data_IF_207633222118
#
_entry.id   IF_207633222118
#
_cell.length_a   1.000
_cell.length_b   1.000
_cell.length_c   1.000
_cell.angle_alpha   90.00
_cell.angle_beta   90.00
_cell.angle_gamma   90.00
#
_symmetry.space_group_name_H-M   'P 1'
#
loop_
_entity.id
_entity.type
_entity.pdbx_description
1 polymer ?
#
# COMPACT_ATOMS: atom_id res chain seq x y z
N UNK A 1 10.26 45.58 -28.19
CA UNK A 1 9.92 44.89 -26.73
C UNK A 1 9.63 43.39 -26.28
N UNK A 2 11.02 42.90 -25.70
CA UNK A 2 11.16 41.40 -26.00
C UNK A 2 10.11 40.81 -24.50
N UNK A 3 9.62 40.24 -24.76
CA UNK A 3 9.19 39.36 -23.74
C UNK A 3 10.00 38.24 -23.49
N UNK A 4 11.05 38.01 -22.10
CA UNK A 4 11.26 36.67 -21.90
C UNK A 4 10.86 35.94 -20.99
N UNK A 5 10.00 34.86 -22.21
CA UNK A 5 9.34 33.99 -21.78
C UNK A 5 10.19 33.21 -20.60
N UNK A 6 10.14 33.12 -18.75
CA UNK A 6 10.51 32.04 -18.17
C UNK A 6 10.15 30.98 -18.30
N UNK A 7 10.85 29.92 -18.51
CA UNK A 7 10.83 28.79 -18.83
C UNK A 7 11.21 28.04 -17.51
N UNK A 8 10.10 27.53 -16.75
CA UNK A 8 9.95 27.04 -15.35
C UNK A 8 10.71 25.49 -15.79
N UNK A 9 12.01 25.31 -15.59
CA UNK A 9 12.42 23.74 -15.58
C UNK A 9 11.35 22.99 -14.48
N UNK A 10 10.62 22.60 -14.65
CA UNK A 10 10.14 21.90 -13.74
C UNK A 10 11.45 20.65 -13.22
N UNK A 11 11.98 20.80 -12.02
CA UNK A 11 12.66 19.97 -11.29
C UNK A 11 12.02 19.01 -11.16
N UNK A 12 12.10 17.80 -11.96
CA UNK A 12 12.18 16.85 -11.31
C UNK A 12 12.15 15.98 -10.21
N UNK A 13 11.67 16.49 -9.28
CA UNK A 13 11.81 15.64 -8.08
C UNK A 13 12.22 14.50 -7.58
N UNK A 14 13.62 14.61 -7.66
CA UNK A 14 14.45 13.47 -7.38
C UNK A 14 13.76 11.99 -6.21
N UNK A 15 12.84 11.28 -7.18
CA UNK A 15 12.38 10.58 -6.23
C UNK A 15 12.90 9.48 -5.64
N UNK A 16 12.43 9.52 -4.02
CA UNK A 16 13.42 8.43 -2.99
C UNK A 16 13.35 6.70 -3.36
N UNK A 17 13.89 6.05 -2.90
CA UNK A 17 13.53 4.86 -2.35
C UNK A 17 12.40 4.37 -2.31
N UNK A 18 12.12 3.48 -2.97
CA UNK A 18 10.59 2.71 -2.65
C UNK A 18 11.00 1.46 -2.23
N UNK A 19 10.33 0.76 -1.41
CA UNK A 19 9.76 -0.47 -0.64
C UNK A 19 8.62 -1.19 -1.06
N UNK A 20 8.47 -2.51 -1.63
CA UNK A 20 7.47 -3.29 -1.88
C UNK A 20 7.24 -4.56 -0.23
N UNK A 21 6.24 -3.84 0.07
CA UNK A 21 5.47 -4.88 1.54
C UNK A 21 4.92 -5.65 1.07
N UNK A 22 5.27 -6.96 1.00
CA UNK A 22 4.32 -8.32 0.90
C UNK A 22 3.92 -9.11 1.72
N UNK A 23 2.74 -9.29 2.10
CA UNK A 23 2.02 -10.18 2.86
C UNK A 23 1.60 -11.64 2.01
N UNK A 24 1.55 -12.84 2.68
CA UNK A 24 1.81 -14.04 1.75
C UNK A 24 0.03 -14.61 2.56
N UNK A 25 -0.94 -14.95 2.17
CA UNK A 25 -2.06 -15.89 2.93
C UNK A 25 -1.71 -17.70 2.65
N UNK A 26 -1.39 -18.22 3.38
CA UNK A 26 -0.89 -19.48 3.47
C UNK A 26 -2.25 -20.46 2.80
N UNK A 27 -3.59 -20.21 2.99
CA UNK A 27 -3.95 -20.52 2.56
C UNK A 27 -5.20 -20.32 1.31
N UNK A 28 -4.94 -19.29 0.94
CA UNK A 28 -5.13 -18.21 -0.35
C UNK A 28 -5.05 -18.08 -1.77
N UNK A 29 -3.40 -18.70 -1.80
CA UNK A 29 -2.92 -18.62 -3.00
C UNK A 29 -2.68 -17.19 -3.68
N UNK A 30 -2.88 -16.22 -2.88
CA UNK A 30 -2.48 -14.84 -3.24
C UNK A 30 -1.59 -13.83 -1.98
N UNK A 31 -1.37 -13.39 -3.11
CA UNK A 31 -0.66 -12.23 -1.91
C UNK A 31 -0.56 -11.09 -2.35
N UNK A 32 -0.57 -9.76 -1.19
CA UNK A 32 -1.38 -8.81 -0.55
C UNK A 32 -0.23 -7.74 -1.14
N UNK A 33 0.22 -6.92 -1.31
CA UNK A 33 1.23 -5.67 -1.57
C UNK A 33 1.02 -4.52 -1.60
N UNK A 34 1.96 -3.45 -1.02
CA UNK A 34 1.71 -2.30 -1.20
C UNK A 34 3.35 -1.76 -1.23
N UNK A 35 2.90 -0.53 -1.83
CA UNK A 35 4.41 0.30 -2.21
C UNK A 35 4.46 1.73 -1.43
N UNK A 36 5.67 1.87 -0.77
CA UNK A 36 5.63 2.93 0.38
C UNK A 36 6.90 3.56 0.11
N UNK A 37 7.34 4.60 0.67
CA UNK A 37 9.21 5.38 0.70
C UNK A 37 9.71 4.50 1.61
N UNK A 38 11.01 4.53 1.47
CA UNK A 38 12.12 3.81 2.06
C UNK A 38 11.76 4.68 3.93
N UNK A 39 11.69 5.86 3.69
CA UNK A 39 11.62 6.73 4.77
C UNK A 39 10.34 6.27 5.77
N UNK A 40 8.97 6.24 5.10
CA UNK A 40 8.12 5.37 5.63
C UNK A 40 8.09 4.54 6.55
N UNK A 41 8.99 3.44 5.68
CA UNK A 41 9.03 1.95 6.35
C UNK A 41 10.17 2.20 7.16
N UNK A 42 11.37 3.09 7.74
CA UNK A 42 11.77 2.97 8.89
C UNK A 42 11.33 3.54 9.57
N UNK A 43 10.43 4.60 9.20
CA UNK A 43 9.16 5.38 10.93
C UNK A 43 8.12 4.21 10.61
N UNK A 44 7.86 3.06 10.17
CA UNK A 44 6.88 1.75 10.67
C UNK A 44 7.78 1.05 11.73
N UNK A 45 9.23 0.72 11.42
CA UNK A 45 9.77 0.00 12.03
C UNK A 45 10.23 0.58 13.59
N UNK A 46 10.27 2.15 13.80
CA UNK A 46 10.48 2.88 15.12
C UNK A 46 9.20 2.68 15.12
N UNK A 47 8.35 2.07 15.09
CA UNK A 47 6.75 1.59 15.77
C UNK A 47 5.90 3.55 15.72
N UNK A 48 5.86 3.73 14.57
CA UNK A 48 5.14 5.00 14.34
C UNK A 48 3.92 4.32 13.61
N UNK A 49 2.54 5.43 13.66
CA UNK A 49 1.55 4.55 13.16
C UNK A 49 1.70 4.78 11.83
N UNK A 50 1.30 4.27 11.06
CA UNK A 50 0.66 4.38 9.56
C UNK A 50 -0.45 3.45 8.87
N UNK A 51 -0.97 4.25 7.78
CA UNK A 51 -2.30 3.74 7.28
C UNK A 51 -1.75 3.69 5.68
N UNK A 52 -2.22 2.95 5.16
CA UNK A 52 -2.57 3.47 3.31
C UNK A 52 -3.79 2.19 3.04
N UNK A 53 -4.12 2.94 1.39
CA UNK A 53 -5.05 1.99 0.80
C UNK A 53 -3.92 0.91 -0.05
N UNK A 54 -4.24 -0.20 -0.53
CA UNK A 54 -4.13 -0.74 -1.48
C UNK A 54 -4.31 -0.38 -2.99
N UNK A 55 -4.15 -1.29 -3.68
CA UNK A 55 -4.95 -0.82 -4.84
C UNK A 55 -6.08 -1.69 -5.23
N UNK A 56 -6.38 -2.50 -3.93
CA UNK A 56 -7.57 -3.47 -4.40
C UNK A 56 -7.79 -4.56 -5.38
N UNK A 57 -8.64 -5.30 -5.23
CA UNK A 57 -8.86 -6.76 -5.95
C UNK A 57 -10.50 -6.36 -6.69
N UNK A 58 -10.68 -6.93 -7.13
CA UNK A 58 -11.88 -7.71 -7.56
C UNK A 58 -12.36 -9.45 -7.02
N UNK A 59 -13.00 -9.30 -6.77
CA UNK A 59 -13.46 -11.17 -5.96
C UNK A 59 -15.00 -11.26 -5.37
N UNK A 60 -15.46 -12.25 -5.51
CA UNK A 60 -17.03 -12.57 -4.81
C UNK A 60 -17.01 -12.19 -3.13
N UNK A 61 -18.08 -11.72 -3.47
CA UNK A 61 -18.64 -11.32 -2.15
C UNK A 61 -20.38 -12.08 -1.86
N UNK A 62 -20.81 -11.89 -0.66
CA UNK A 62 -21.70 -11.48 0.17
C UNK A 62 -23.17 -11.93 -1.25
N UNK A 63 -23.39 -10.91 -1.82
CA UNK A 63 -24.51 -10.19 -3.24
C UNK A 63 -23.52 -10.64 -4.30
N UNK A 64 -22.58 -11.48 -4.55
CA UNK A 64 -22.08 -11.69 -6.17
C UNK A 64 -20.65 -10.71 -5.94
N UNK A 65 -19.92 -10.58 -7.66
CA UNK A 65 -18.82 -9.95 -7.72
C UNK A 65 -19.05 -8.78 -7.36
N UNK A 66 -17.59 -8.18 -6.41
CA UNK A 66 -17.57 -7.05 -6.18
C UNK A 66 -16.32 -6.38 -6.24
N UNK A 67 -16.00 -5.46 -5.98
CA UNK A 67 -14.77 -4.06 -5.75
C UNK A 67 -14.29 -4.02 -4.27
N UNK A 68 -12.75 -4.95 -3.87
CA UNK A 68 -12.17 -4.83 -2.60
C UNK A 68 -11.37 -3.80 -2.10
N UNK A 69 -11.18 -3.15 -1.35
CA UNK A 69 -10.04 -2.28 -1.23
C UNK A 69 -9.76 -2.61 0.12
N UNK A 70 -8.15 -2.82 0.24
CA UNK A 70 -7.15 -3.12 1.01
C UNK A 70 -7.17 -1.91 1.52
N UNK A 71 -6.28 -2.50 3.11
CA UNK A 71 -6.76 -1.24 3.87
C UNK A 71 -5.04 -1.58 4.97
N UNK A 72 -4.04 -1.10 4.63
CA UNK A 72 -3.20 -1.60 6.17
C UNK A 72 -3.08 -0.59 6.73
N UNK A 73 -2.72 -1.12 8.14
CA UNK A 73 -2.51 -0.35 9.20
C UNK A 73 -1.64 -0.82 9.97
N UNK A 74 -0.35 0.06 10.27
CA UNK A 74 0.87 -0.69 11.07
C UNK A 74 0.07 0.38 12.64
N UNK A 75 0.58 0.07 13.53
CA UNK A 75 0.42 0.56 15.22
C UNK A 75 1.31 -0.32 16.04
N UNK A 76 1.73 0.30 16.63
CA UNK A 76 2.58 -0.64 18.07
C UNK A 76 4.06 -2.21 17.26
N UNK A 77 4.07 -1.84 16.04
CA UNK A 77 5.11 -3.03 15.20
C UNK A 77 4.14 -4.42 15.03
N UNK A 78 2.63 -4.06 15.23
CA UNK A 78 1.99 -5.12 14.35
C UNK A 78 1.30 -4.24 12.86
N UNK A 79 1.09 -5.35 12.44
CA UNK A 79 -0.09 -4.83 10.62
C UNK A 79 -0.81 -5.93 10.60
N UNK A 80 -2.28 -4.86 10.41
CA UNK A 80 -3.32 -4.96 9.98
C UNK A 80 -4.03 -4.49 9.00
N UNK A 81 -4.01 -5.84 8.13
CA UNK A 81 -4.56 -5.56 6.39
C UNK A 81 -5.92 -6.22 6.52
N UNK A 82 -6.81 -5.01 6.24
CA UNK A 82 -8.43 -5.38 5.84
C UNK A 82 -8.95 -5.17 4.45
N UNK A 83 -9.55 -6.02 4.12
CA UNK A 83 -9.90 -5.99 2.61
C UNK A 83 -11.46 -5.65 3.10
N UNK A 84 -12.44 -4.73 2.55
CA UNK A 84 -13.24 -3.72 2.38
C UNK A 84 -14.49 -3.70 1.18
N UNK A 85 -15.48 -4.55 1.36
CA UNK A 85 -15.98 -4.48 -0.34
C UNK A 85 -16.54 -2.65 -0.44
N UNK A 86 -16.20 -2.34 -1.43
CA UNK A 86 -16.72 -0.83 -1.55
C UNK A 86 -18.15 -0.51 -1.93
N UNK A 87 -18.83 -1.28 -2.22
CA UNK A 87 -20.00 -1.33 -2.29
C UNK A 87 -20.81 -1.79 -0.88
N UNK A 88 -20.79 -2.55 -0.25
CA UNK A 88 -20.75 -2.91 0.98
C UNK A 88 -20.23 -2.74 2.42
N UNK A 89 -19.74 -1.48 2.74
CA UNK A 89 -18.24 -1.20 3.60
C UNK A 89 -18.74 -2.22 4.98
N UNK A 90 -19.44 -2.82 5.13
CA UNK A 90 -19.42 -3.61 6.62
C UNK A 90 -19.71 -5.02 5.51
N UNK A 91 -19.26 -5.55 4.88
CA UNK A 91 -18.40 -6.75 4.24
C UNK A 91 -16.89 -6.71 4.18
N UNK A 92 -16.32 -7.67 5.02
CA UNK A 92 -15.13 -7.65 5.16
C UNK A 92 -14.78 -9.27 4.85
N UNK A 93 -13.80 -9.29 4.27
CA UNK A 93 -13.52 -10.77 3.47
C UNK A 93 -12.17 -11.32 4.22
N UNK A 94 -10.92 -10.75 5.05
CA UNK A 94 -10.06 -11.21 5.67
C UNK A 94 -9.41 -10.52 6.22
N UNK A 95 -8.92 -10.43 7.39
CA UNK A 95 -8.16 -9.80 8.44
C UNK A 95 -6.65 -10.36 8.55
N UNK A 96 -5.48 -10.00 7.41
CA UNK A 96 -3.77 -10.59 7.90
C UNK A 96 -3.87 -9.38 9.23
N UNK A 97 -3.96 -10.64 10.81
CA UNK A 97 -3.09 -9.46 11.79
C UNK A 97 -1.83 -9.85 12.47
N UNK A 98 -0.72 -9.40 12.04
CA UNK A 98 0.44 -9.84 12.45
C UNK A 98 1.79 -9.41 12.92
N UNK A 99 2.89 -9.83 13.29
CA UNK A 99 4.06 -8.84 13.42
C UNK A 99 4.64 -8.77 12.28
N UNK A 100 4.92 -6.91 11.54
CA UNK A 100 5.70 -6.88 10.99
C UNK A 100 6.97 -7.50 10.64
N UNK A 101 7.69 -8.77 11.30
CA UNK A 101 8.14 -9.45 11.08
C UNK A 101 7.95 -10.10 9.84
N UNK A 102 6.68 -10.82 9.71
CA UNK A 102 6.32 -11.95 8.94
C UNK A 102 6.34 -10.81 7.69
N UNK A 103 6.26 -9.82 7.40
CA UNK A 103 5.88 -8.87 6.15
C UNK A 103 7.67 -9.23 5.19
N UNK A 104 7.10 -9.71 3.83
CA UNK A 104 8.03 -9.86 2.57
C UNK A 104 8.31 -8.09 2.40
N UNK A 105 9.66 -7.79 2.81
CA UNK A 105 9.80 -6.45 1.94
C UNK A 105 11.38 -5.96 1.21
N UNK A 106 10.87 -5.87 -0.21
CA UNK A 106 12.06 -5.72 -1.24
C UNK A 106 12.13 -4.18 -1.31
N UNK A 107 13.24 -3.49 -1.90
CA UNK A 107 13.53 -2.44 -2.29
C UNK A 107 13.09 -2.58 -3.81
N UNK A 108 12.60 -1.63 -4.42
CA UNK A 108 11.98 -0.95 -5.56
C UNK A 108 12.47 -0.04 -6.37
N UNK A 109 12.82 -0.23 -7.44
CA UNK A 109 12.96 1.49 -8.01
C UNK A 109 11.45 1.54 -8.62
N UNK A 110 10.82 2.94 -8.39
CA UNK A 110 9.45 3.25 -9.23
C UNK A 110 9.75 3.41 -10.42
N UNK A 111 8.37 2.14 -11.06
CA UNK A 111 8.38 1.55 -12.35
C UNK A 111 7.59 3.13 -13.08
N UNK A 112 8.80 3.70 -13.91
CA UNK A 112 8.16 4.83 -14.93
C UNK A 112 6.65 4.60 -15.61
N UNK A 113 5.53 4.11 -14.61
CA UNK A 113 4.63 4.63 -15.74
C UNK A 113 3.96 5.83 -16.72
#
# INVERSE_FOLDING_TARGET
MHKAGVVRKSMQKKKGPMVKLTVFFADDAYDLSIVISKKKWEEIKEGKPFKKNGEGYFGEGADGYCKWQDRWTFDKGELNVTSTALKNPNEVTEDFIGPIEEIHVEEVEESRS
#
